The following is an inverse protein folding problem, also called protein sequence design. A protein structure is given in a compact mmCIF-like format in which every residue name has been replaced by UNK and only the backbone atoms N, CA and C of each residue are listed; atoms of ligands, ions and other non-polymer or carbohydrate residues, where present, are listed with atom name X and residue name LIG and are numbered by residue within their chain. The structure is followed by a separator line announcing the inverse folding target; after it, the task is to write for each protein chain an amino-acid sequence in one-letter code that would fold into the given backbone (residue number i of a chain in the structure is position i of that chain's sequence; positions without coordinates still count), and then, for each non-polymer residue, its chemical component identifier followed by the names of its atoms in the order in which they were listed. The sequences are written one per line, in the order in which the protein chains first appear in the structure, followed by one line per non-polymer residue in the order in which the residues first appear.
data_IF_151935300652
#
_entry.id   IF_151935300652
#
_cell.length_a   1.000
_cell.length_b   1.000
_cell.length_c   1.000
_cell.angle_alpha   90.00
_cell.angle_beta   90.00
_cell.angle_gamma   90.00
#
_symmetry.space_group_name_H-M   'P 1'
#
loop_
_entity.id
_entity.type
_entity.pdbx_description
1 polymer ?
#
# COMPACT_ATOMS: atom_id res chain seq x y z
N UNK A 1 25.53 -52.60 -34.69
CA UNK A 1 24.98 -52.53 -32.90
C UNK A 1 25.61 -52.08 -32.12
N UNK A 2 25.01 -50.92 -31.76
CA UNK A 2 25.71 -50.28 -30.99
C UNK A 2 25.13 -50.05 -29.20
N UNK A 3 25.23 -50.88 -28.32
CA UNK A 3 24.69 -51.46 -27.15
C UNK A 3 24.68 -50.21 -26.54
N UNK A 4 23.76 -49.88 -25.67
CA UNK A 4 23.81 -48.80 -25.14
C UNK A 4 23.69 -49.32 -23.48
N UNK A 5 24.51 -48.91 -22.74
CA UNK A 5 24.18 -49.37 -21.21
C UNK A 5 24.50 -47.50 -20.74
N UNK A 6 23.31 -47.14 -19.94
CA UNK A 6 22.67 -46.84 -18.25
C UNK A 6 23.87 -46.02 -17.12
N UNK A 7 23.92 -44.76 -18.10
CA UNK A 7 24.19 -43.89 -16.39
C UNK A 7 23.34 -44.03 -15.50
N UNK A 8 22.94 -44.00 -13.95
CA UNK A 8 22.61 -43.77 -13.30
C UNK A 8 22.86 -42.50 -13.00
N UNK A 9 21.98 -41.16 -13.37
CA UNK A 9 21.81 -40.07 -12.60
C UNK A 9 21.38 -39.89 -10.79
N UNK A 10 22.00 -39.95 -9.87
CA UNK A 10 21.21 -39.45 -8.92
C UNK A 10 21.06 -38.20 -8.59
N UNK A 11 19.75 -38.42 -7.83
CA UNK A 11 18.97 -36.51 -7.88
C UNK A 11 19.39 -36.06 -6.83
N UNK A 12 20.18 -35.43 -6.89
CA UNK A 12 20.77 -34.53 -5.68
C UNK A 12 19.32 -33.40 -5.33
N UNK A 13 19.06 -33.75 -4.50
CA UNK A 13 17.99 -33.00 -3.47
C UNK A 13 18.77 -31.91 -3.35
N UNK A 14 18.16 -30.48 -3.93
CA UNK A 14 18.34 -29.19 -3.84
C UNK A 14 18.29 -28.71 -1.84
N UNK A 15 18.18 -28.83 -1.40
CA UNK A 15 18.24 -28.21 -0.05
C UNK A 15 18.70 -26.63 -0.24
N UNK A 16 17.93 -25.64 -0.43
CA UNK A 16 17.86 -24.36 -1.11
C UNK A 16 17.86 -23.91 0.44
N UNK A 17 19.26 -23.02 0.87
CA UNK A 17 18.92 -22.33 2.52
C UNK A 17 18.23 -21.55 2.59
N UNK A 18 17.60 -21.78 3.47
CA UNK A 18 15.99 -20.93 3.96
C UNK A 18 17.22 -19.32 4.76
N UNK A 19 16.93 -18.65 3.79
CA UNK A 19 17.83 -17.36 4.22
C UNK A 19 16.96 -16.22 5.18
N UNK A 20 17.55 -15.77 6.18
CA UNK A 20 16.50 -15.37 7.12
C UNK A 20 16.09 -14.13 6.81
N UNK A 21 17.01 -13.70 6.33
CA UNK A 21 16.46 -12.26 5.15
C UNK A 21 14.92 -12.63 4.24
N UNK A 22 15.19 -13.30 3.36
CA UNK A 22 13.74 -13.55 2.55
C UNK A 22 12.40 -13.80 3.74
N UNK A 23 12.40 -14.63 4.57
CA UNK A 23 11.52 -14.84 5.53
C UNK A 23 11.05 -13.20 6.03
N UNK A 24 11.98 -12.88 6.41
CA UNK A 24 11.90 -11.29 7.17
C UNK A 24 11.15 -10.38 6.50
N UNK A 25 11.20 -10.49 5.10
CA UNK A 25 11.05 -9.27 3.68
C UNK A 25 9.35 -10.14 3.58
N UNK A 26 9.21 -11.37 3.14
CA UNK A 26 7.79 -11.87 2.80
C UNK A 26 6.78 -11.53 3.90
N UNK A 27 7.57 -11.88 5.00
CA UNK A 27 6.35 -11.69 6.20
C UNK A 27 6.50 -10.34 6.68
N UNK A 28 6.94 -9.18 6.38
CA UNK A 28 6.77 -8.03 5.93
C UNK A 28 6.04 -7.44 4.81
N UNK A 29 5.88 -7.58 4.00
CA UNK A 29 4.94 -8.38 2.99
C UNK A 29 3.65 -9.15 3.58
N UNK A 30 3.13 -8.24 4.44
CA UNK A 30 1.62 -8.88 4.74
C UNK A 30 0.75 -8.42 3.71
N UNK A 31 0.33 -9.80 3.07
CA UNK A 31 -1.04 -9.03 2.07
C UNK A 31 -1.91 -7.65 2.85
N UNK A 32 -2.15 -6.91 2.36
CA UNK A 32 -2.35 -5.51 2.48
C UNK A 32 -4.35 -6.43 2.56
N UNK A 33 -4.47 -5.74 3.49
CA UNK A 33 -6.09 -6.43 3.72
C UNK A 33 -6.84 -5.53 2.71
N UNK A 34 -7.50 -6.25 1.39
CA UNK A 34 -8.53 -5.72 0.13
C UNK A 34 -9.90 -5.31 1.67
N UNK A 35 -10.24 -4.07 1.78
CA UNK A 35 -11.60 -3.77 1.96
C UNK A 35 -12.32 -3.86 0.82
N UNK A 36 -12.14 -3.19 -0.69
CA UNK A 36 -13.32 -3.32 -1.55
C UNK A 36 -12.73 -3.39 -3.04
N UNK A 37 -12.96 -4.04 -3.96
CA UNK A 37 -12.35 -3.51 -4.95
C UNK A 37 -13.84 -2.05 -6.08
N UNK A 38 -12.47 -1.12 -6.45
CA UNK A 38 -13.30 -0.19 -7.42
C UNK A 38 -13.01 -0.15 -8.97
N UNK A 39 -13.49 0.52 -9.67
CA UNK A 39 -13.49 0.40 -11.17
C UNK A 39 -13.10 1.97 -11.69
N UNK A 40 -11.75 2.36 -11.98
CA UNK A 40 -11.81 3.81 -12.16
C UNK A 40 -11.48 3.36 -13.80
N UNK A 41 -12.59 4.32 -14.47
CA UNK A 41 -12.59 4.28 -15.88
C UNK A 41 -12.24 3.36 -16.45
N UNK A 42 -12.80 1.83 -15.94
CA UNK A 42 -12.32 0.57 -16.78
C UNK A 42 -11.87 -0.12 -16.41
N UNK A 43 -10.57 0.42 -15.32
CA UNK A 43 -9.09 -0.06 -14.77
C UNK A 43 -10.10 -0.69 -12.94
N UNK A 44 -9.56 -1.85 -12.80
CA UNK A 44 -10.23 -2.53 -11.41
C UNK A 44 -8.66 -2.34 -10.50
N UNK A 45 -9.01 -1.89 -9.65
CA UNK A 45 -8.04 -1.60 -8.02
C UNK A 45 -8.49 -2.36 -7.02
N UNK A 46 -7.60 -2.34 -6.14
CA UNK A 46 -8.17 -2.96 -4.74
C UNK A 46 -7.47 -1.60 -4.06
N UNK A 47 -8.83 -0.89 -3.15
CA UNK A 47 -9.05 -0.84 -1.86
C UNK A 47 -8.12 -1.08 -0.97
N UNK A 48 -7.47 -1.06 -0.18
CA UNK A 48 -6.49 -1.69 0.46
C UNK A 48 -6.49 -0.97 2.00
N UNK A 49 -6.17 -1.22 2.99
CA UNK A 49 -6.06 -1.17 4.51
C UNK A 49 -4.62 -0.48 4.98
N UNK A 50 -4.81 0.74 4.85
CA UNK A 50 -3.31 1.14 5.13
C UNK A 50 -2.67 0.79 6.85
N UNK A 51 -1.57 0.79 7.29
CA UNK A 51 -1.08 0.26 8.59
C UNK A 51 -1.06 1.64 8.74
N UNK A 52 -0.91 2.00 10.62
CA UNK A 52 -0.34 3.40 11.24
C UNK A 52 0.05 3.85 11.02
N UNK A 53 1.62 3.21 10.04
CA UNK A 53 2.55 3.76 10.10
C UNK A 53 2.63 4.20 8.67
N UNK A 54 1.57 4.16 7.46
CA UNK A 54 1.08 4.43 6.45
C UNK A 54 0.59 5.97 6.85
N UNK A 55 -0.19 5.86 7.57
CA UNK A 55 -1.10 7.19 7.61
C UNK A 55 -0.27 8.11 8.34
N UNK A 56 0.59 7.60 9.29
CA UNK A 56 1.72 8.64 10.21
C UNK A 56 2.84 9.43 8.54
N UNK A 57 2.90 8.50 8.12
CA UNK A 57 3.95 9.43 6.70
C UNK A 57 3.41 9.94 5.68
N UNK A 58 2.11 10.10 5.55
CA UNK A 58 1.38 10.71 4.45
C UNK A 58 0.91 11.86 5.06
N UNK A 59 0.78 11.97 6.53
CA UNK A 59 0.67 13.05 7.38
C UNK A 59 1.62 13.85 7.41
N UNK A 60 2.94 12.96 7.89
CA UNK A 60 3.92 14.02 8.15
C UNK A 60 4.64 14.79 6.32
N UNK A 61 4.51 13.41 5.22
CA UNK A 61 4.37 14.23 3.99
C UNK A 61 3.93 15.40 3.81
N UNK A 62 2.56 15.57 3.95
CA UNK A 62 1.46 16.26 3.40
C UNK A 62 2.32 17.93 4.13
N UNK A 63 2.40 17.89 5.62
CA UNK A 63 2.98 19.14 6.33
C UNK A 63 4.37 19.31 5.96
N UNK A 64 5.32 18.27 5.36
CA UNK A 64 6.65 19.18 4.77
C UNK A 64 6.27 19.47 3.80
N UNK A 65 5.59 19.42 2.88
CA UNK A 65 5.12 20.32 1.77
C UNK A 65 4.24 21.32 1.93
N UNK A 66 3.94 21.59 2.82
CA UNK A 66 3.08 22.81 3.34
C UNK A 66 1.48 22.67 3.02
N UNK A 67 1.13 21.16 2.53
CA UNK A 67 -0.05 21.16 2.26
C UNK A 67 -1.13 21.21 3.54
N UNK A 68 -0.79 21.17 4.49
CA UNK A 68 -1.80 21.29 5.67
C UNK A 68 -1.16 22.23 6.76
N UNK A 69 -1.85 23.39 6.99
CA UNK A 69 -1.81 24.11 8.13
C UNK A 69 -1.18 23.87 9.46
N UNK A 70 -1.28 24.78 10.35
CA UNK A 70 -0.77 23.88 11.84
C UNK A 70 -1.86 23.95 12.63
N UNK A 71 -3.27 23.67 12.15
CA UNK A 71 -4.41 23.39 12.69
C UNK A 71 -4.89 22.28 12.40
N UNK A 72 -4.16 21.30 11.45
CA UNK A 72 -3.94 19.98 10.87
C UNK A 72 -5.02 20.00 9.61
N UNK A 73 -5.34 21.35 8.97
CA UNK A 73 -6.44 21.29 7.91
C UNK A 73 -5.38 21.70 6.26
N UNK A 74 -6.05 21.61 5.59
CA UNK A 74 -5.83 21.49 4.22
C UNK A 74 -5.46 23.20 3.83
N UNK A 75 -4.17 23.76 3.57
CA UNK A 75 -4.20 25.21 3.49
C UNK A 75 -4.63 25.94 2.19
N UNK A 76 -5.24 25.09 1.20
CA UNK A 76 -6.15 25.66 -0.29
C UNK A 76 -6.92 24.64 -0.56
N UNK A 77 -7.93 24.86 -1.36
CA UNK A 77 -8.82 23.67 -1.84
C UNK A 77 -7.65 22.86 -2.85
N UNK A 78 -6.53 22.98 -3.44
CA UNK A 78 -5.82 22.42 -4.03
C UNK A 78 -4.97 21.40 -3.73
N UNK A 79 -4.05 21.84 -2.13
CA UNK A 79 -4.04 21.14 -1.21
C UNK A 79 -4.57 19.90 -0.39
N UNK A 80 -5.74 20.67 0.03
CA UNK A 80 -7.13 19.30 0.28
C UNK A 80 -7.46 18.57 -1.05
N UNK A 81 -7.40 18.33 -2.44
CA UNK A 81 -7.19 17.60 -3.27
C UNK A 81 -6.06 16.70 -3.45
N UNK A 82 -4.98 17.29 -3.07
CA UNK A 82 -3.27 16.72 -3.19
C UNK A 82 -3.63 15.70 -1.67
N UNK A 83 -4.08 16.34 -0.68
CA UNK A 83 -3.98 15.31 0.27
C UNK A 83 -4.84 14.27 0.18
N UNK A 84 -6.20 13.89 -0.65
CA UNK A 84 -6.85 13.15 -1.10
C UNK A 84 -5.89 11.96 -2.41
N UNK A 85 -5.51 12.69 -2.75
CA UNK A 85 -4.34 11.76 -4.02
C UNK A 85 -3.44 11.60 -2.88
N UNK A 86 -2.98 11.54 -2.04
CA UNK A 86 -1.81 10.96 -1.36
C UNK A 86 -2.71 9.93 -0.71
N UNK A 87 -3.27 9.67 0.04
CA UNK A 87 -4.55 9.36 0.97
C UNK A 87 -4.56 7.79 -0.18
N UNK A 88 -4.92 8.25 -1.53
CA UNK A 88 -5.74 7.53 -2.64
C UNK A 88 -3.85 6.77 -2.76
N UNK A 89 -2.86 7.25 -3.39
CA UNK A 89 -1.53 6.79 -3.70
C UNK A 89 -1.26 5.90 -2.23
N UNK A 90 -1.58 5.81 -1.37
CA UNK A 90 -1.87 5.31 -0.04
C UNK A 90 -2.18 3.74 -0.10
N UNK A 91 -3.49 4.13 -0.51
CA UNK A 91 -4.58 2.61 -0.21
C UNK A 91 -4.82 2.43 -1.57
N UNK A 92 -4.66 2.67 -2.85
CA UNK A 92 -5.07 1.77 -3.75
C UNK A 92 -4.01 1.48 -4.58
N UNK A 93 -4.17 -0.33 -4.58
CA UNK A 93 -3.34 -1.40 -5.06
C UNK A 93 -3.42 -1.52 -6.45
N UNK A 94 -2.83 -2.15 -7.43
CA UNK A 94 -2.85 -3.04 -8.63
C UNK A 94 -3.04 -4.38 -7.88
N UNK A 95 -4.38 -4.92 -8.46
CA UNK A 95 -4.69 -6.21 -8.50
C UNK A 95 -3.46 -7.41 -8.49
N UNK A 96 -2.88 -7.28 -9.51
CA UNK A 96 -2.31 -7.86 -10.21
C UNK A 96 -0.65 -8.54 -9.66
N UNK A 97 -0.22 -7.60 -9.04
CA UNK A 97 1.22 -7.44 -8.50
C UNK A 97 1.40 -6.82 -6.92
N UNK A 98 -0.31 -6.24 -6.39
CA UNK A 98 0.37 -6.04 -4.95
C UNK A 98 0.93 -4.55 -4.55
N UNK A 99 1.42 -4.09 -5.98
CA UNK A 99 1.82 -2.82 -5.60
C UNK A 99 0.97 -1.29 -5.46
N UNK A 100 1.26 0.03 -4.88
CA UNK A 100 0.53 0.38 -5.21
C UNK A 100 0.45 1.02 -6.58
N UNK A 101 -0.62 2.18 -6.95
CA UNK A 101 -0.92 2.40 -8.00
C UNK A 101 -0.40 3.71 -8.34
N UNK A 102 -0.15 4.33 -7.34
CA UNK A 102 0.52 5.93 -7.39
C UNK A 102 2.14 5.79 -6.28
N UNK A 103 2.94 6.75 -6.86
CA UNK A 103 3.67 7.39 -5.96
C UNK A 103 3.70 8.77 -5.69
N UNK A 104 3.84 9.36 -4.73
CA UNK A 104 4.44 10.92 -4.48
C UNK A 104 5.08 11.48 -5.81
N UNK A 105 5.45 11.18 -6.43
CA UNK A 105 5.82 11.95 -7.97
C UNK A 105 4.82 12.13 -8.67
N UNK A 106 3.45 10.80 -8.57
CA UNK A 106 2.24 11.30 -9.92
C UNK A 106 1.37 11.99 -8.80
N UNK A 107 1.14 12.38 -7.65
CA UNK A 107 0.44 12.98 -7.04
C UNK A 107 -0.27 14.88 -8.05
N UNK A 108 0.92 15.21 -9.04
CA UNK A 108 0.25 16.72 -9.29
C UNK A 108 -0.62 16.34 -10.24
N UNK A 109 -0.43 14.83 -11.64
CA UNK A 109 -0.57 14.29 -12.50
C UNK A 109 -2.14 14.15 -12.06
N UNK A 110 -2.19 12.95 -11.00
CA UNK A 110 -3.77 12.59 -10.14
C UNK A 110 -4.48 14.08 -9.73
N UNK A 111 -3.88 15.17 -9.28
CA UNK A 111 -4.84 15.87 -9.46
C UNK A 111 -5.26 16.50 -10.34
N UNK A 112 -4.65 16.97 -11.30
CA UNK A 112 -4.76 17.63 -12.40
C UNK A 112 -5.80 17.30 -13.84
N UNK A 113 -5.62 15.63 -13.29
CA UNK A 113 -6.01 14.95 -14.52
C UNK A 113 -7.13 13.69 -14.11
N UNK A 114 -7.38 13.40 -13.00
CA UNK A 114 -7.51 11.90 -12.48
C UNK A 114 -9.41 12.12 -12.08
N UNK A 115 -10.20 12.07 -13.17
CA UNK A 115 -11.53 12.62 -13.26
C UNK A 115 -12.52 12.11 -11.74
N UNK A 116 -11.68 10.54 -12.20
CA UNK A 116 -12.04 9.70 -10.61
C UNK A 116 -12.11 10.08 -9.50
N UNK A 117 -10.92 11.09 -8.75
CA UNK A 117 -10.70 11.01 -8.25
C UNK A 117 -11.64 11.35 -6.74
N UNK A 118 -12.82 12.54 -7.07
CA UNK A 118 -13.71 13.36 -6.80
C UNK A 118 -14.31 11.89 -6.33
N UNK A 119 -14.91 11.00 -7.45
CA UNK A 119 -15.91 9.92 -6.78
C UNK A 119 -15.46 8.77 -5.93
N UNK A 120 -14.19 8.80 -5.79
CA UNK A 120 -13.58 7.28 -4.87
C UNK A 120 -12.95 8.27 -3.70
N UNK A 121 -13.34 9.83 -3.33
CA UNK A 121 -13.05 10.32 -2.32
C UNK A 121 -13.36 10.09 -0.80
N UNK A 122 -14.55 9.49 -0.81
CA UNK A 122 -15.31 9.17 0.70
C UNK A 122 -14.82 7.50 0.93
N UNK A 123 -14.54 6.79 -0.05
CA UNK A 123 -14.00 5.50 -0.10
C UNK A 123 -12.28 5.59 0.62
N UNK A 124 -11.52 6.07 -0.15
CA UNK A 124 -10.11 6.46 0.11
C UNK A 124 -10.04 7.29 1.46
N UNK A 125 -11.09 7.81 1.70
CA UNK A 125 -11.03 8.76 3.56
C UNK A 125 -11.61 7.41 4.60
N UNK A 126 -12.29 6.88 4.25
CA UNK A 126 -12.70 6.04 5.21
C UNK A 126 -12.02 4.63 5.16
N UNK A 127 -11.28 4.14 4.15
CA UNK A 127 -9.83 3.30 4.19
C UNK A 127 -8.72 3.87 4.98
N UNK A 128 -8.76 4.99 5.19
CA UNK A 128 -7.97 5.80 5.50
C UNK A 128 -8.05 6.10 7.13
N UNK A 129 -9.33 6.23 7.60
CA UNK A 129 -9.43 6.58 8.39
C UNK A 129 -9.16 5.32 10.07
N UNK A 130 -8.71 5.70 11.14
CA UNK A 130 -8.45 4.06 11.88
C UNK A 130 -9.43 3.97 12.55
N UNK A 131 -9.79 2.73 12.31
CA UNK A 131 -10.71 1.69 13.27
C UNK A 131 -10.58 2.13 14.38
N UNK A 132 -11.36 2.79 15.38
CA UNK A 132 -11.34 2.84 16.98
C UNK A 132 -11.38 1.77 17.36
N UNK A 133 -11.07 0.46 17.22
CA UNK A 133 -11.01 -1.26 17.76
C UNK A 133 -9.33 -1.24 17.55
N UNK A 134 -8.65 -0.58 16.44
CA UNK A 134 -6.88 -0.82 16.31
C UNK A 134 -6.64 0.17 17.16
N UNK A 135 -7.27 1.06 17.07
CA UNK A 135 -6.19 2.41 18.30
C UNK A 135 -6.01 1.63 19.15
N UNK A 136 -7.41 1.21 20.52
CA UNK A 136 -7.27 0.69 21.64
C UNK A 136 -6.10 -0.44 21.97
N UNK A 137 -6.00 -1.70 20.49
CA UNK A 137 -5.17 -1.94 20.49
C UNK A 137 -3.47 -1.92 20.90
N UNK A 138 -2.84 -0.59 20.04
CA UNK A 138 -1.89 0.33 20.04
C UNK A 138 -1.60 1.08 21.05
N UNK A 139 -2.83 0.85 22.40
CA UNK A 139 -2.41 1.53 23.45
C UNK A 139 -2.14 0.85 24.82
N UNK A 140 -2.20 -0.50 24.10
CA UNK A 140 -1.83 -1.31 25.79
C UNK A 140 -0.36 -1.10 26.23
N UNK A 141 -0.08 -0.63 27.07
CA UNK A 141 1.43 -0.61 27.74
C UNK A 141 1.96 -1.66 27.64
N UNK A 142 3.09 -2.23 27.43
CA UNK A 142 3.75 -3.39 27.49
C UNK A 142 4.23 -3.39 28.89
N UNK A 143 3.69 -4.69 29.54
CA UNK A 143 3.95 -4.43 31.46
C UNK A 143 5.67 -4.74 31.58
N UNK A 144 6.26 -3.93 32.23
CA UNK A 144 7.45 -3.86 32.57
C UNK A 144 8.19 -4.90 33.54
#
# INVERSE_FOLDING_TARGET
MSDTSTASMETALVSTPTNPGVLKHRLLAKNRKVLKQLDLCGEKVHLCKPTQGDRVKVIEAAKAEGEMGEDDKPTSPRNALRLVARIAACVLYDPTNGQRLFSDADLDSVVDSAVWLEDVQEDVQAAFAPNMKDVRKNSEPTPS
#
